data_IF_569040867802
#
_entry.id   IF_569040867802
#
_cell.length_a   1.000
_cell.length_b   1.000
_cell.length_c   1.000
_cell.angle_alpha   90.00
_cell.angle_beta   90.00
_cell.angle_gamma   90.00
#
_symmetry.space_group_name_H-M   'P 1'
#
loop_
_entity.id
_entity.type
_entity.pdbx_description
1 polymer ?
#
# COMPACT_ATOMS: atom_id res chain seq x y z
N UNK A 1 10.94 26.92 -0.82
CA UNK A 1 9.94 26.75 -0.11
C UNK A 1 9.07 28.15 -0.80
N UNK A 2 9.15 29.11 -1.00
CA UNK A 2 8.14 30.32 -1.18
C UNK A 2 7.23 29.33 -2.32
N UNK A 3 7.40 29.08 -3.24
CA UNK A 3 7.11 28.75 -4.84
C UNK A 3 5.99 27.96 -4.07
N UNK A 4 6.36 26.61 -3.46
CA UNK A 4 5.44 25.69 -3.02
C UNK A 4 4.17 26.22 -2.46
N UNK A 5 4.16 27.43 -1.51
CA UNK A 5 3.37 27.58 -0.61
C UNK A 5 2.74 28.44 -1.21
N UNK A 6 3.03 29.43 -2.38
CA UNK A 6 2.14 30.18 -3.55
C UNK A 6 0.90 29.00 -4.60
N UNK A 7 1.80 28.17 -4.73
CA UNK A 7 1.04 27.23 -5.59
C UNK A 7 -0.29 25.89 -4.40
N UNK A 8 0.15 26.06 -3.65
CA UNK A 8 -0.94 25.68 -2.65
C UNK A 8 -2.02 26.71 -2.05
N UNK A 9 -1.69 27.31 -2.07
CA UNK A 9 -2.34 28.92 -1.84
C UNK A 9 -3.66 29.22 -3.49
N UNK A 10 -2.79 28.85 -4.35
CA UNK A 10 -3.99 28.77 -5.31
C UNK A 10 -4.52 27.69 -5.83
N UNK A 11 -3.67 26.65 -5.70
CA UNK A 11 -5.32 25.43 -5.36
C UNK A 11 -6.14 25.49 -4.44
N UNK A 12 -6.06 25.72 -2.90
CA UNK A 12 -6.91 26.10 -2.02
C UNK A 12 -7.78 27.15 -2.16
N UNK A 13 -7.36 28.26 -3.24
CA UNK A 13 -8.63 28.93 -3.83
C UNK A 13 -9.37 28.63 -4.46
N UNK A 14 -8.90 27.76 -5.34
CA UNK A 14 -9.38 27.12 -6.70
C UNK A 14 -10.38 26.00 -6.05
N UNK A 15 -10.26 24.98 -4.94
CA UNK A 15 -10.88 24.33 -4.54
C UNK A 15 -12.14 24.69 -3.85
N UNK A 16 -11.88 26.27 -3.40
CA UNK A 16 -13.00 26.98 -2.48
C UNK A 16 -13.74 27.68 -3.01
N UNK A 17 -13.34 29.02 -4.72
CA UNK A 17 -14.28 28.76 -5.34
C UNK A 17 -14.75 28.48 -6.34
N UNK A 18 -14.87 27.24 -7.04
CA UNK A 18 -15.28 26.59 -8.05
C UNK A 18 -16.42 25.88 -7.92
N UNK A 19 -17.58 26.88 -8.84
CA UNK A 19 -19.12 26.27 -8.69
C UNK A 19 -19.15 25.17 -9.33
N UNK A 20 -18.25 24.32 -10.45
CA UNK A 20 -18.71 23.45 -10.93
C UNK A 20 -18.06 22.03 -10.48
N UNK A 21 -19.33 20.85 -10.44
CA UNK A 21 -18.78 19.79 -9.55
C UNK A 21 -17.78 19.09 -9.95
N UNK A 22 -16.86 19.17 -9.39
CA UNK A 22 -15.36 18.68 -10.06
C UNK A 22 -15.15 17.72 -7.89
N UNK A 23 -15.14 16.24 -8.69
CA UNK A 23 -14.42 15.41 -7.28
C UNK A 23 -12.79 15.30 -7.56
N UNK A 24 -11.90 15.59 -6.38
CA UNK A 24 -11.02 15.80 -6.33
C UNK A 24 -10.09 14.88 -5.08
N UNK A 25 -9.55 14.14 -5.80
CA UNK A 25 -8.98 12.80 -4.77
C UNK A 25 -7.29 13.42 -5.02
N UNK A 26 -6.47 13.17 -3.60
CA UNK A 26 -5.11 13.45 -3.57
C UNK A 26 -4.59 12.87 -2.48
N UNK A 27 -3.46 12.50 -3.00
CA UNK A 27 -2.36 11.38 -2.42
C UNK A 27 -1.22 11.65 -1.50
N UNK A 28 -0.79 11.58 -0.22
CA UNK A 28 -0.29 12.03 0.36
C UNK A 28 1.00 10.80 1.47
N UNK A 29 2.73 10.81 1.43
CA UNK A 29 3.14 9.91 1.73
C UNK A 29 3.51 10.23 3.82
N UNK A 30 3.60 11.31 3.91
CA UNK A 30 3.56 12.03 5.31
C UNK A 30 2.01 13.43 5.71
N UNK A 31 1.69 12.58 6.31
CA UNK A 31 0.63 13.31 7.06
C UNK A 31 0.99 14.33 7.64
N UNK A 32 2.26 14.52 8.99
CA UNK A 32 2.96 15.64 9.28
C UNK A 32 3.43 16.71 8.27
N UNK A 33 3.52 16.56 7.18
CA UNK A 33 3.96 17.74 6.64
C UNK A 33 2.90 18.27 5.91
N UNK A 34 1.19 17.90 5.55
CA UNK A 34 0.24 18.69 5.21
C UNK A 34 -0.01 19.73 5.98
N UNK A 35 0.02 20.80 5.17
CA UNK A 35 -0.50 21.72 5.35
C UNK A 35 -1.73 22.15 6.48
N UNK A 36 -1.46 23.02 7.57
CA UNK A 36 -3.01 22.72 8.25
C UNK A 36 -4.01 23.53 7.65
N UNK A 37 -4.45 24.04 6.95
CA UNK A 37 -5.17 24.54 5.65
C UNK A 37 -5.81 23.84 4.89
N UNK A 38 -4.90 22.41 4.46
CA UNK A 38 -5.71 21.14 3.88
C UNK A 38 -6.43 20.23 4.91
N UNK A 39 -6.25 20.28 6.12
CA UNK A 39 -6.68 19.49 6.99
C UNK A 39 -8.17 20.95 7.41
N UNK A 40 -8.70 21.75 7.68
CA UNK A 40 -9.54 22.96 7.46
C UNK A 40 -10.40 21.96 6.94
N UNK A 41 -11.63 21.91 7.56
CA UNK A 41 -13.53 21.34 7.06
C UNK A 41 -13.99 22.54 6.31
N UNK A 42 -14.30 22.20 5.04
CA UNK A 42 -14.40 22.96 3.76
C UNK A 42 -13.85 22.51 2.40
N UNK A 43 -12.53 22.10 2.58
CA UNK A 43 -11.49 21.56 1.66
C UNK A 43 -11.15 20.41 1.15
N UNK A 44 -11.00 19.80 1.89
CA UNK A 44 -11.12 17.85 1.62
C UNK A 44 -12.47 17.25 2.83
N UNK A 45 -13.44 17.20 1.93
CA UNK A 45 -14.67 16.72 3.04
C UNK A 45 -14.29 15.17 3.64
N UNK A 46 -13.10 14.85 3.26
CA UNK A 46 -12.84 13.20 3.85
C UNK A 46 -11.51 13.01 3.57
N UNK A 47 -10.83 12.54 4.56
CA UNK A 47 -9.28 12.34 5.04
C UNK A 47 -9.23 11.07 5.14
N UNK A 48 -8.36 9.66 4.62
CA UNK A 48 -8.40 8.51 4.48
C UNK A 48 -6.99 8.41 5.24
N UNK A 49 -6.71 7.48 6.26
CA UNK A 49 -5.02 6.93 6.49
C UNK A 49 -5.45 5.02 5.36
N UNK A 50 -4.32 5.15 4.88
CA UNK A 50 -3.81 3.79 4.18
C UNK A 50 -3.30 3.14 4.96
N UNK A 51 -4.06 2.20 5.40
CA UNK A 51 -2.97 1.24 6.70
C UNK A 51 -1.90 0.28 5.75
N UNK A 52 -1.12 -0.39 6.45
CA UNK A 52 -0.89 -1.80 5.98
C UNK A 52 -1.35 -2.74 5.51
N UNK A 53 -1.67 -3.50 4.49
CA UNK A 53 -3.09 -4.25 4.26
C UNK A 53 -2.93 -5.47 5.32
N UNK A 54 -4.13 -5.57 5.58
CA UNK A 54 -4.59 -7.08 6.23
C UNK A 54 -4.76 -8.29 5.44
N UNK A 55 -4.70 -9.04 6.16
CA UNK A 55 -4.64 -10.69 5.71
C UNK A 55 -5.31 -11.12 4.44
N UNK A 56 -6.54 -10.53 4.50
CA UNK A 56 -7.46 -10.88 3.14
C UNK A 56 -7.12 -9.46 2.13
N UNK A 57 -6.89 -8.45 2.05
CA UNK A 57 -6.38 -7.56 1.52
C UNK A 57 -4.85 -7.95 0.92
N UNK A 58 -3.60 -8.82 1.58
CA UNK A 58 -2.59 -9.13 1.08
C UNK A 58 -3.00 -10.47 0.31
N UNK A 59 -4.16 -11.24 0.51
CA UNK A 59 -4.63 -12.41 -0.38
C UNK A 59 -5.15 -11.79 -1.74
N UNK A 60 -6.00 -10.56 -1.61
CA UNK A 60 -6.39 -10.40 -2.93
C UNK A 60 -5.15 -9.59 -3.82
N UNK A 61 -4.37 -8.59 -3.02
CA UNK A 61 -3.15 -8.37 -3.64
C UNK A 61 -1.96 -9.40 -4.51
N UNK A 62 -2.05 -10.40 -3.96
CA UNK A 62 -1.56 -11.91 -4.39
C UNK A 62 -2.44 -11.95 -5.99
N UNK A 63 -3.33 -12.26 -5.53
CA UNK A 63 -4.44 -12.89 -6.44
C UNK A 63 -4.10 -12.17 -7.55
N UNK A 64 -3.96 -10.76 -7.68
CA UNK A 64 -3.93 -9.90 -8.57
C UNK A 64 -2.13 -9.91 -9.18
N UNK A 65 -1.30 -9.76 -8.48
CA UNK A 65 0.03 -9.61 -9.02
C UNK A 65 0.06 -11.07 -9.51
N UNK A 66 -0.34 -12.52 -9.37
CA UNK A 66 -0.18 -14.06 -9.76
C UNK A 66 -0.56 -13.81 -11.19
N UNK A 67 -2.04 -13.86 -11.09
CA UNK A 67 -2.60 -13.17 -12.10
C UNK A 67 -2.20 -12.66 -13.35
N UNK A 68 -1.38 -11.28 -13.01
CA UNK A 68 -0.67 -10.58 -14.02
C UNK A 68 0.14 -11.07 -14.87
N UNK A 69 1.01 -12.13 -13.91
CA UNK A 69 2.08 -13.32 -14.29
C UNK A 69 1.50 -14.43 -15.12
N UNK A 70 0.33 -14.48 -15.43
CA UNK A 70 -0.56 -15.48 -15.84
C UNK A 70 0.05 -16.92 -15.05
N UNK A 71 0.26 -16.98 -13.81
CA UNK A 71 0.52 -18.13 -13.00
C UNK A 71 -0.95 -17.99 -12.07
N UNK A 72 -0.94 -19.27 -11.48
CA UNK A 72 -2.23 -19.64 -10.52
C UNK A 72 -2.17 -20.44 -9.52
N UNK A 73 -2.64 -19.77 -8.22
CA UNK A 73 -2.50 -20.50 -7.12
C UNK A 73 -4.10 -21.52 -6.53
N UNK A 74 -4.26 -21.99 -6.13
CA UNK A 74 -4.85 -22.48 -5.28
C UNK A 74 -5.48 -21.63 -4.13
N UNK A 75 -6.68 -21.74 -3.85
CA UNK A 75 -7.25 -20.85 -2.33
C UNK A 75 -6.52 -20.79 -0.93
N UNK A 76 -6.50 -22.15 -1.08
CA UNK A 76 -5.39 -22.86 0.46
C UNK A 76 -3.87 -22.43 0.26
N UNK A 77 -3.44 -22.44 -0.69
CA UNK A 77 -1.88 -21.45 -1.06
C UNK A 77 -1.86 -20.16 -0.62
N UNK A 78 -2.90 -19.44 -1.52
CA UNK A 78 -3.39 -18.02 -1.39
C UNK A 78 -3.37 -17.58 0.23
N UNK A 79 -4.27 -18.04 0.99
CA UNK A 79 -4.17 -18.22 2.35
C UNK A 79 -3.27 -18.19 2.90
N UNK A 80 -2.37 -19.71 2.64
CA UNK A 80 -0.85 -19.57 3.55
C UNK A 80 0.30 -19.02 3.64
N UNK A 81 0.34 -18.36 2.11
CA UNK A 81 1.03 -17.28 1.87
C UNK A 81 0.83 -15.99 2.33
N UNK A 82 -0.54 -15.35 2.32
CA UNK A 82 -1.07 -13.93 3.39
C UNK A 82 -0.70 -13.76 4.36
N UNK A 83 -1.23 -15.54 5.13
CA UNK A 83 -0.53 -15.55 6.63
C UNK A 83 0.67 -15.04 7.18
N UNK A 84 2.23 -15.93 5.96
CA UNK A 84 3.12 -15.66 6.58
C UNK A 84 3.77 -13.99 6.37
N UNK A 85 2.98 -13.52 5.35
CA UNK A 85 3.41 -12.10 5.06
C UNK A 85 2.70 -10.92 5.57
N UNK A 86 2.96 -11.28 7.28
CA UNK A 86 2.01 -9.81 8.22
C UNK A 86 3.56 -8.98 7.76
N UNK A 87 2.73 -8.07 8.29
CA UNK A 87 3.67 -6.32 7.76
C UNK A 87 4.19 -6.35 6.04
N UNK A 88 3.90 -6.84 4.92
CA UNK A 88 4.06 -6.45 3.54
C UNK A 88 3.21 -5.68 3.12
N UNK A 89 3.54 -4.72 2.58
CA UNK A 89 2.73 -4.08 2.03
C UNK A 89 2.73 -4.47 0.01
N UNK A 90 1.94 -3.37 -0.70
CA UNK A 90 1.87 -4.47 -1.72
C UNK A 90 2.87 -4.24 -2.86
N UNK A 91 4.09 -3.30 -2.63
CA UNK A 91 5.12 -3.47 -3.05
C UNK A 91 5.74 -4.68 -2.85
N UNK A 92 6.24 -5.17 -1.61
CA UNK A 92 7.12 -6.26 -1.22
C UNK A 92 6.07 -7.33 -1.94
N UNK A 93 4.56 -7.29 -2.16
CA UNK A 93 3.89 -8.97 -2.91
C UNK A 93 4.14 -8.61 -4.13
N UNK A 94 4.66 -7.28 -5.14
CA UNK A 94 4.86 -7.38 -6.21
C UNK A 94 6.12 -8.21 -6.23
N UNK A 95 7.22 -7.93 -5.81
CA UNK A 95 8.35 -7.95 -5.74
C UNK A 95 8.53 -9.34 -5.32
N UNK A 96 8.13 -9.96 -4.53
CA UNK A 96 8.39 -11.54 -3.80
C UNK A 96 7.60 -12.45 -5.31
N UNK A 97 6.67 -11.93 -5.81
CA UNK A 97 6.02 -12.54 -7.04
C UNK A 97 6.59 -12.29 -8.07
N UNK A 98 7.19 -11.09 -8.68
CA UNK A 98 8.01 -11.23 -9.33
C UNK A 98 9.23 -11.82 -9.32
N UNK A 99 9.86 -12.00 -8.36
CA UNK A 99 11.00 -13.01 -8.20
C UNK A 99 10.68 -14.42 -8.34
N UNK A 100 9.84 -14.98 -7.75
CA UNK A 100 9.36 -16.08 -7.89
C UNK A 100 8.84 -16.63 -9.58
N UNK A 101 8.84 -15.52 -10.43
CA UNK A 101 8.36 -16.14 -11.67
C UNK A 101 9.90 -15.88 -12.17
N UNK A 102 10.48 -15.22 -11.71
CA UNK A 102 11.95 -14.83 -12.54
C UNK A 102 12.90 -15.99 -12.22
N UNK A 103 13.06 -16.76 -10.89
CA UNK A 103 13.28 -17.94 -10.35
C UNK A 103 12.97 -19.15 -11.01
N UNK A 104 11.21 -19.31 -11.37
CA UNK A 104 10.61 -20.37 -12.12
C UNK A 104 11.62 -20.27 -13.65
N UNK A 105 11.85 -19.13 -14.23
CA UNK A 105 12.35 -18.89 -15.56
C UNK A 105 13.89 -19.19 -15.89
N UNK A 106 14.62 -18.99 -14.67
CA UNK A 106 15.78 -19.52 -14.60
C UNK A 106 16.14 -20.59 -14.73
N UNK A 107 14.99 -21.49 -13.60
CA UNK A 107 15.28 -22.69 -13.15
C UNK A 107 14.95 -23.57 -14.67
N UNK A 108 14.16 -23.06 -15.22
CA UNK A 108 13.77 -23.74 -16.50
C UNK A 108 15.22 -23.59 -17.68
N UNK A 109 15.36 -22.43 -17.60
CA UNK A 109 16.78 -22.64 -18.57
C UNK A 109 17.63 -23.57 -18.13
N UNK A 110 17.95 -24.31 -16.89
CA UNK A 110 18.93 -25.21 -16.58
C UNK A 110 17.91 -26.38 -16.29
N UNK A 111 16.92 -26.66 -16.70
CA UNK A 111 16.62 -27.73 -16.50
C UNK A 111 15.80 -28.65 -15.61
N UNK A 112 16.02 -27.90 -14.23
CA UNK A 112 15.63 -27.77 -13.23
C UNK A 112 14.06 -28.07 -12.55
N UNK A 113 13.13 -27.79 -13.22
CA UNK A 113 11.88 -27.86 -13.78
C UNK A 113 11.09 -26.66 -12.07
N UNK A 114 11.56 -25.82 -11.63
CA UNK A 114 10.92 -25.14 -10.65
C UNK A 114 9.82 -24.75 -10.61
N UNK A 115 8.34 -25.39 -9.90
CA UNK A 115 7.27 -25.21 -10.39
C UNK A 115 6.68 -23.46 -9.56
N UNK A 116 6.20 -22.78 -9.54
CA UNK A 116 5.77 -21.42 -9.02
C UNK A 116 4.44 -22.20 -8.21
N UNK A 117 4.61 -22.26 -6.85
CA UNK A 117 3.77 -22.95 -5.87
C UNK A 117 4.52 -22.19 -4.55
N UNK A 118 3.07 -22.79 -3.66
CA UNK A 118 2.98 -22.10 -2.55
C UNK A 118 4.47 -22.37 -1.48
N UNK A 119 5.19 -23.13 -1.75
CA UNK A 119 6.46 -23.30 -1.28
C UNK A 119 7.62 -22.25 -1.39
N UNK A 120 7.68 -22.55 -3.09
CA UNK A 120 8.60 -21.17 -3.70
C UNK A 120 8.33 -19.88 -2.79
N UNK A 121 7.05 -19.66 -3.00
CA UNK A 121 6.63 -17.92 -2.99
C UNK A 121 7.14 -18.17 -0.97
N UNK A 122 6.83 -19.09 -0.34
CA UNK A 122 7.22 -19.03 1.53
C UNK A 122 8.96 -19.37 1.74
N UNK A 123 9.15 -19.58 0.97
CA UNK A 123 10.95 -19.45 0.50
C UNK A 123 11.38 -18.13 0.32
N UNK A 124 10.94 -17.57 -0.60
CA UNK A 124 11.30 -16.06 -0.80
C UNK A 124 10.79 -15.35 0.50
N UNK A 125 9.70 -15.12 0.72
CA UNK A 125 9.16 -15.01 2.09
C UNK A 125 9.67 -14.72 3.06
N UNK A 126 10.37 -15.57 3.25
CA UNK A 126 11.13 -16.23 4.84
C UNK A 126 12.76 -15.06 4.16
N UNK A 127 13.27 -14.81 3.16
CA UNK A 127 14.58 -13.76 2.84
C UNK A 127 14.13 -12.44 2.83
N UNK A 128 13.10 -12.33 2.54
CA UNK A 128 12.73 -11.01 2.21
C UNK A 128 12.03 -10.20 3.65
N UNK A 129 13.21 -8.79 3.51
CA UNK A 129 12.82 -7.99 4.83
C UNK A 129 11.62 -7.11 4.19
N UNK A 130 10.61 -7.00 5.10
CA UNK A 130 9.30 -6.64 5.14
C UNK A 130 9.48 -5.17 5.17
N UNK A 131 8.71 -3.98 4.47
CA UNK A 131 8.81 -2.72 4.81
C UNK A 131 8.52 -2.39 6.64
N UNK A 132 7.89 -2.85 6.84
CA UNK A 132 7.44 -2.72 8.59
C UNK A 132 9.10 -3.29 8.97
N UNK A 133 9.45 -4.21 8.64
CA UNK A 133 10.79 -4.38 9.68
C UNK A 133 11.80 -3.09 9.07
N UNK A 134 12.05 -2.62 8.26
CA UNK A 134 13.19 -1.87 7.60
C UNK A 134 12.47 -0.65 8.10
N UNK A 135 11.21 -0.15 7.89
CA UNK A 135 10.99 1.31 8.46
C UNK A 135 10.32 1.24 9.48
N UNK A 136 10.26 0.93 10.54
CA UNK A 136 9.35 0.66 11.67
C UNK A 136 8.95 1.84 12.06
N UNK A 137 10.23 2.50 12.91
CA UNK A 137 9.85 4.16 12.83
C UNK A 137 9.28 5.04 12.36
N UNK A 138 9.27 4.84 11.22
CA UNK A 138 8.42 5.84 10.12
C UNK A 138 6.89 5.24 9.76
N UNK A 139 6.80 3.95 10.26
CA UNK A 139 5.25 3.15 10.08
C UNK A 139 4.43 4.00 11.47
N UNK A 140 5.37 3.47 12.46
CA UNK A 140 4.91 4.18 13.98
C UNK A 140 4.87 5.64 14.06
N UNK A 141 5.68 6.50 13.67
CA UNK A 141 5.27 8.14 13.46
C UNK A 141 3.88 8.32 12.45
N UNK A 142 3.73 7.60 11.51
CA UNK A 142 2.82 7.49 10.72
C UNK A 142 1.73 7.56 11.56
N UNK A 143 1.63 6.08 11.65
CA UNK A 143 0.32 5.68 12.69
C UNK A 143 0.15 6.19 14.13
N UNK A 144 1.14 6.90 14.24
CA UNK A 144 0.48 8.19 15.53
C UNK A 144 -0.03 9.07 14.64
N UNK A 145 0.18 10.11 14.06
CA UNK A 145 0.09 11.04 13.14
C UNK A 145 -2.02 10.85 12.38
N UNK A 146 -1.83 9.69 12.54
CA UNK A 146 -3.71 9.40 11.93
C UNK A 146 -4.47 9.13 13.04
N UNK A 147 -3.90 8.79 14.49
CA UNK A 147 -4.65 9.13 15.31
C UNK A 147 -4.78 10.42 15.92
N UNK A 148 -3.50 11.28 15.86
CA UNK A 148 -3.77 12.92 16.54
C UNK A 148 -4.66 13.11 15.70
N UNK A 149 -4.87 13.47 14.57
CA UNK A 149 -5.42 14.20 13.36
C UNK A 149 -6.72 13.07 12.79
N UNK A 150 -7.63 12.24 13.61
CA UNK A 150 -8.40 11.37 13.67
C UNK A 150 -8.85 11.34 12.94
N UNK A 151 -8.13 10.53 11.41
CA UNK A 151 -8.17 10.70 10.08
C UNK A 151 -9.14 9.02 10.32
N UNK A 152 -9.98 8.61 9.27
CA UNK A 152 -10.79 7.88 9.16
C UNK A 152 -10.24 6.85 8.41
N UNK A 153 -10.34 5.34 8.88
CA UNK A 153 -9.22 4.04 8.15
C UNK A 153 -9.94 4.13 6.90
N UNK A 154 -9.12 3.50 6.13
CA UNK A 154 -9.61 3.44 4.74
C UNK A 154 -10.46 2.07 4.58
N UNK A 155 -10.03 1.14 5.28
CA UNK A 155 -10.55 -0.13 5.08
C UNK A 155 -12.15 -0.30 5.76
N UNK A 156 -11.84 0.15 7.27
CA UNK A 156 -13.06 0.00 7.95
C UNK A 156 -14.04 1.51 7.77
N UNK A 157 -13.34 2.37 7.24
CA UNK A 157 -13.52 3.86 6.91
C UNK A 157 -14.54 4.44 8.21
N UNK A 158 -14.00 3.61 9.44
CA UNK A 158 -13.92 4.16 10.73
C UNK A 158 -12.92 5.35 11.33
N UNK A 159 -13.39 5.82 12.47
CA UNK A 159 -12.32 7.07 13.05
C UNK A 159 -10.81 5.98 13.80
N UNK A 160 -9.83 6.47 13.24
CA UNK A 160 -8.63 5.58 13.98
C UNK A 160 -8.51 6.45 15.45
N UNK A 161 -8.63 4.73 16.09
CA UNK A 161 -8.47 5.31 17.81
C UNK A 161 -7.13 4.12 18.45
#
# INVERSE_FOLDING_TARGET
NDIMTRMFGYFLSWMQEKTSSVYVIATANNAHNLPLELKRKGRFDEIFCVNLPNEDERKKIFKIHIGNKKQNLDEAALNSVSLITEGFNGADIESLVNEAVEKCFIDSLDNKGTAFDERLLKDIASKTVSITKSCKKQIDNMKKAFKENNFKDATTGKITT
#
